data_IF_267128944611
#
_entry.id   IF_267128944611
#
_cell.length_a   1.000
_cell.length_b   1.000
_cell.length_c   1.000
_cell.angle_alpha   90.00
_cell.angle_beta   90.00
_cell.angle_gamma   90.00
#
_symmetry.space_group_name_H-M   'P 1'
#
loop_
_entity.id
_entity.type
_entity.pdbx_description
1 polymer ?
#
# COMPACT_ATOMS: atom_id res chain seq x y z
N UNK A 1 45.79 -11.37 86.47
CA UNK A 1 44.45 -11.69 85.47
C UNK A 1 44.91 -11.20 84.06
N UNK A 2 45.40 -12.14 83.17
CA UNK A 2 45.92 -12.30 81.99
C UNK A 2 45.98 -13.76 81.30
N UNK A 3 44.88 -14.01 80.90
CA UNK A 3 44.47 -15.17 80.52
C UNK A 3 42.85 -15.53 79.95
N UNK A 4 42.48 -14.81 78.36
CA UNK A 4 41.12 -15.34 78.00
C UNK A 4 40.78 -14.64 76.91
N UNK A 5 41.84 -14.06 76.15
CA UNK A 5 41.52 -13.54 75.03
C UNK A 5 42.35 -13.76 73.45
N UNK A 6 42.73 -14.90 73.69
CA UNK A 6 43.35 -15.50 72.54
C UNK A 6 42.39 -16.48 71.43
N UNK A 7 41.57 -17.33 72.21
CA UNK A 7 41.46 -18.99 71.28
C UNK A 7 39.71 -18.66 70.82
N UNK A 8 39.28 -17.47 70.78
CA UNK A 8 38.23 -17.02 69.77
C UNK A 8 37.89 -16.56 68.05
N UNK A 9 39.73 -15.91 68.10
CA UNK A 9 39.67 -15.26 66.98
C UNK A 9 40.12 -16.04 66.02
N UNK A 10 40.54 -17.32 66.28
CA UNK A 10 41.21 -18.54 65.58
C UNK A 10 39.95 -19.54 64.70
N UNK A 11 38.79 -19.28 65.39
CA UNK A 11 37.09 -19.85 64.63
C UNK A 11 36.52 -19.24 63.77
N UNK A 12 36.78 -18.27 64.05
CA UNK A 12 36.13 -17.26 62.94
C UNK A 12 36.69 -17.10 61.80
N UNK A 13 37.93 -17.40 61.83
CA UNK A 13 38.68 -17.02 60.49
C UNK A 13 38.42 -18.32 59.47
N UNK A 14 38.21 -19.51 60.21
CA UNK A 14 38.21 -20.89 59.39
C UNK A 14 36.69 -21.03 58.21
N UNK A 15 35.79 -20.32 59.32
CA UNK A 15 34.09 -20.32 58.68
C UNK A 15 33.76 -19.29 57.44
N UNK A 16 34.86 -18.08 57.62
CA UNK A 16 34.56 -17.08 56.27
C UNK A 16 35.51 -18.30 55.17
N UNK A 17 36.89 -18.63 55.71
CA UNK A 17 37.00 -19.31 54.68
C UNK A 17 36.36 -20.32 53.47
N UNK A 18 35.46 -20.90 54.22
CA UNK A 18 34.74 -21.79 53.75
C UNK A 18 33.49 -21.31 53.08
N UNK A 19 32.64 -20.24 53.54
CA UNK A 19 31.78 -19.65 52.54
C UNK A 19 32.09 -18.77 51.19
N UNK A 20 33.70 -18.38 51.03
CA UNK A 20 33.97 -17.83 49.60
C UNK A 20 34.32 -19.14 48.39
N UNK A 21 33.99 -20.50 48.87
CA UNK A 21 34.28 -21.63 48.06
C UNK A 21 32.93 -22.18 47.18
N UNK A 22 31.59 -21.54 47.80
CA UNK A 22 31.05 -22.25 47.07
C UNK A 22 30.31 -21.11 46.01
N UNK A 23 30.79 -20.35 45.75
CA UNK A 23 30.02 -19.31 44.56
C UNK A 23 30.42 -19.19 43.38
N UNK A 24 31.68 -19.99 42.56
CA UNK A 24 31.74 -20.01 41.29
C UNK A 24 31.05 -21.47 40.96
N UNK A 25 29.79 -21.43 41.15
CA UNK A 25 29.01 -21.83 40.23
C UNK A 25 29.54 -20.99 38.89
N UNK A 26 30.02 -21.62 38.13
CA UNK A 26 30.39 -20.99 36.24
C UNK A 26 28.70 -20.75 35.52
N UNK A 27 27.99 -20.23 35.78
CA UNK A 27 27.13 -19.77 34.95
C UNK A 27 27.96 -19.96 33.68
N UNK A 28 28.05 -21.38 33.02
CA UNK A 28 27.73 -21.36 31.65
C UNK A 28 26.74 -20.87 30.89
N UNK A 29 27.16 -19.61 30.53
CA UNK A 29 26.43 -19.11 29.25
C UNK A 29 26.55 -20.01 27.96
N UNK A 30 25.58 -20.64 28.03
CA UNK A 30 25.15 -21.35 26.42
C UNK A 30 25.52 -20.70 25.41
N UNK A 31 26.77 -20.67 24.71
CA UNK A 31 26.98 -20.78 23.70
C UNK A 31 26.28 -20.72 23.25
N UNK A 32 25.34 -20.01 21.93
CA UNK A 32 24.29 -20.43 20.96
C UNK A 32 25.23 -20.91 20.08
N UNK A 33 24.80 -22.30 19.57
CA UNK A 33 25.54 -23.08 18.39
C UNK A 33 25.56 -22.17 17.22
N UNK A 34 26.18 -21.64 16.26
CA UNK A 34 26.64 -20.67 15.64
C UNK A 34 25.83 -21.84 14.26
N UNK A 35 25.84 -23.39 14.21
CA UNK A 35 25.03 -24.19 13.56
C UNK A 35 23.60 -23.88 13.32
N UNK A 36 22.99 -23.73 14.53
CA UNK A 36 21.39 -24.15 14.95
C UNK A 36 20.74 -23.29 13.81
N UNK A 37 19.95 -23.84 12.83
CA UNK A 37 19.05 -22.86 11.71
C UNK A 37 18.02 -21.98 12.49
N UNK A 38 18.24 -20.52 12.56
CA UNK A 38 17.21 -19.77 13.15
C UNK A 38 16.54 -19.86 12.31
N UNK A 39 15.45 -20.52 12.42
CA UNK A 39 13.94 -20.33 11.97
C UNK A 39 13.87 -18.82 12.13
N UNK A 40 14.26 -17.81 11.27
CA UNK A 40 13.77 -16.24 11.20
C UNK A 40 12.01 -16.59 10.49
N UNK A 41 11.21 -16.69 11.45
CA UNK A 41 9.82 -16.92 11.16
C UNK A 41 9.15 -15.38 10.51
N UNK A 42 9.98 -14.44 9.89
CA UNK A 42 9.06 -13.21 9.34
C UNK A 42 7.71 -12.87 8.96
N UNK A 43 6.84 -13.09 10.25
CA UNK A 43 5.39 -13.69 10.40
C UNK A 43 5.03 -12.01 9.51
N UNK A 44 4.84 -11.92 8.28
CA UNK A 44 4.31 -11.25 7.40
C UNK A 44 2.75 -10.47 7.59
N UNK A 45 2.67 -9.68 8.93
CA UNK A 45 1.45 -9.15 9.03
C UNK A 45 1.00 -7.71 7.73
N UNK A 46 -0.26 -8.29 7.71
CA UNK A 46 -0.56 -7.12 5.93
C UNK A 46 -1.83 -6.67 6.84
N UNK A 47 -1.40 -5.19 6.83
CA UNK A 47 -2.00 -3.98 6.77
C UNK A 47 -3.03 -3.65 6.27
N UNK A 48 -4.79 -3.29 6.93
CA UNK A 48 -5.78 -3.51 5.72
C UNK A 48 -6.43 -2.19 6.00
N UNK A 49 -5.96 -0.59 5.85
CA UNK A 49 -6.56 0.38 6.20
C UNK A 49 -7.80 0.74 5.94
N UNK A 50 -9.27 0.03 6.58
CA UNK A 50 -10.64 0.62 6.11
C UNK A 50 -10.97 1.69 6.90
N UNK A 51 -11.32 2.45 5.79
CA UNK A 51 -12.59 3.85 5.96
C UNK A 51 -14.09 3.69 6.14
N UNK A 52 -14.46 3.59 7.31
CA UNK A 52 -15.83 3.39 7.10
C UNK A 52 -16.58 4.70 7.25
N UNK A 53 -17.74 4.67 6.58
CA UNK A 53 -18.74 5.90 6.59
C UNK A 53 -20.21 5.44 6.47
N UNK A 54 -21.03 6.18 7.57
CA UNK A 54 -22.31 6.60 6.86
C UNK A 54 -22.74 7.07 5.32
N UNK A 55 -23.79 6.76 4.88
CA UNK A 55 -24.33 7.05 3.50
C UNK A 55 -24.14 8.51 3.93
N UNK A 56 -24.64 9.16 4.66
CA UNK A 56 -24.48 11.10 4.83
C UNK A 56 -22.74 11.12 4.90
N UNK A 57 -22.19 10.72 4.55
CA UNK A 57 -20.53 10.60 4.49
C UNK A 57 -19.50 10.74 5.63
N UNK A 58 -20.50 10.96 6.93
CA UNK A 58 -19.64 11.02 8.17
C UNK A 58 -18.56 9.32 8.31
N UNK A 59 -17.60 9.72 8.70
CA UNK A 59 -16.82 8.63 9.50
C UNK A 59 -17.47 8.53 10.58
N UNK A 60 -17.19 6.68 10.76
CA UNK A 60 -18.27 5.93 11.88
C UNK A 60 -16.79 4.91 12.62
N UNK A 61 -16.89 5.45 13.86
CA UNK A 61 -15.65 4.58 14.72
C UNK A 61 -15.93 3.62 15.73
N UNK A 62 -17.12 3.20 16.24
CA UNK A 62 -17.90 2.57 17.37
C UNK A 62 -17.72 0.98 16.85
N UNK A 63 -16.85 0.45 16.28
CA UNK A 63 -16.48 -0.95 15.72
C UNK A 63 -15.59 -1.63 16.27
N UNK A 64 -15.58 -2.83 16.68
CA UNK A 64 -14.93 -3.75 16.73
C UNK A 64 -14.24 -4.63 15.80
N UNK A 65 -13.31 -5.72 16.00
CA UNK A 65 -13.09 -6.34 14.74
C UNK A 65 -13.62 -7.61 14.73
N UNK A 66 -15.22 -7.80 15.33
CA UNK A 66 -15.84 -8.75 15.41
C UNK A 66 -16.96 -8.46 14.39
N UNK A 67 -16.82 -6.93 13.89
CA UNK A 67 -17.77 -6.48 12.96
C UNK A 67 -17.31 -6.28 11.70
N UNK A 68 -15.77 -7.17 11.56
CA UNK A 68 -15.30 -7.09 10.09
C UNK A 68 -15.23 -8.91 9.72
N UNK A 69 -15.63 -9.28 8.61
CA UNK A 69 -15.19 -10.09 8.17
C UNK A 69 -14.21 -10.22 7.22
N UNK A 70 -13.02 -11.16 6.48
CA UNK A 70 -11.79 -10.26 5.81
C UNK A 70 -11.75 -12.11 4.86
N UNK A 71 -11.66 -11.96 3.96
CA UNK A 71 -11.23 -13.01 2.82
C UNK A 71 -9.68 -12.93 2.20
N UNK A 72 -8.80 -13.70 2.13
CA UNK A 72 -7.64 -13.70 1.28
C UNK A 72 -7.76 -15.04 0.40
N UNK A 73 -7.54 -14.06 -0.93
CA UNK A 73 -8.43 -15.21 -2.04
C UNK A 73 -9.60 -16.49 -2.07
N UNK A 74 -10.16 -16.00 -1.43
CA UNK A 74 -11.41 -16.57 -0.78
C UNK A 74 -11.20 -17.28 0.28
N UNK A 75 -10.00 -16.91 1.35
CA UNK A 75 -10.01 -18.18 2.36
C UNK A 75 -10.16 -16.87 3.30
N UNK A 76 -11.01 -17.46 4.74
CA UNK A 76 -10.93 -16.31 5.55
C UNK A 76 -10.01 -16.67 6.64
N UNK A 77 -9.46 -14.82 7.13
CA UNK A 77 -8.36 -15.05 7.71
C UNK A 77 -8.84 -14.15 8.65
N UNK A 78 -8.23 -14.36 10.30
CA UNK A 78 -8.50 -14.01 11.49
C UNK A 78 -8.04 -12.31 11.63
N UNK A 79 -8.79 -11.26 12.05
CA UNK A 79 -8.38 -9.86 12.17
C UNK A 79 -7.93 -9.37 13.23
N UNK A 80 -7.11 -8.66 13.63
CA UNK A 80 -6.61 -7.99 14.65
C UNK A 80 -6.90 -6.58 14.04
N UNK A 81 -7.86 -5.76 15.35
CA UNK A 81 -7.68 -4.30 15.11
C UNK A 81 -6.99 -4.02 16.20
N UNK A 82 -6.45 -2.85 15.36
CA UNK A 82 -5.47 -1.66 16.03
C UNK A 82 -6.27 -1.00 16.65
N UNK A 83 -6.15 -0.18 17.79
CA UNK A 83 -6.65 0.92 18.70
C UNK A 83 -5.64 1.95 18.88
N UNK A 84 -5.58 3.18 17.98
CA UNK A 84 -4.46 3.85 18.06
C UNK A 84 -4.04 5.35 16.94
N UNK A 85 -5.00 5.13 15.98
CA UNK A 85 -4.43 5.77 14.52
C UNK A 85 -4.30 7.22 14.84
N UNK A 86 -4.90 7.99 15.56
CA UNK A 86 -5.61 9.02 15.80
C UNK A 86 -4.05 10.06 15.57
N UNK A 87 -3.06 9.73 16.15
CA UNK A 87 -1.46 10.11 16.72
C UNK A 87 -0.22 9.82 15.89
N UNK A 88 -0.42 8.49 14.84
CA UNK A 88 0.60 8.44 14.10
C UNK A 88 1.09 9.39 13.44
N UNK A 89 2.78 8.99 13.31
CA UNK A 89 3.21 10.18 12.52
C UNK A 89 3.37 9.80 10.72
N UNK A 90 2.76 10.95 10.22
CA UNK A 90 2.59 10.54 8.33
C UNK A 90 3.80 11.29 7.71
N UNK A 91 4.46 9.99 6.63
CA UNK A 91 5.62 10.44 5.61
C UNK A 91 4.38 11.01 4.93
N UNK A 92 4.56 11.90 3.90
CA UNK A 92 3.64 12.10 2.65
C UNK A 92 4.90 12.60 1.54
N UNK A 93 4.82 11.89 0.23
CA UNK A 93 5.30 12.25 -1.14
C UNK A 93 4.29 13.13 -1.39
N UNK A 94 4.60 13.95 -2.00
CA UNK A 94 3.82 14.70 -3.08
C UNK A 94 4.39 14.54 -4.44
N UNK A 95 3.98 13.47 -5.54
CA UNK A 95 4.05 13.07 -6.37
C UNK A 95 3.74 14.29 -7.31
N UNK A 96 4.41 15.38 -8.48
CA UNK A 96 3.35 15.98 -9.24
C UNK A 96 3.95 15.81 -10.93
N UNK A 97 3.21 15.71 -11.89
CA UNK A 97 3.32 15.32 -13.05
C UNK A 97 4.05 17.07 -13.98
N UNK A 98 4.95 16.91 -14.14
CA UNK A 98 5.89 18.17 -14.74
C UNK A 98 6.22 17.92 -16.14
N UNK A 99 6.20 16.90 -16.47
CA UNK A 99 6.35 16.52 -17.79
C UNK A 99 4.58 16.68 -18.82
N UNK A 100 4.46 16.32 -20.02
CA UNK A 100 3.30 16.20 -20.59
C UNK A 100 2.33 17.55 -20.51
N UNK A 101 1.04 17.51 -19.98
CA UNK A 101 -0.30 18.20 -19.80
C UNK A 101 0.27 19.11 -18.54
N UNK A 102 0.71 18.27 -17.58
CA UNK A 102 0.86 18.73 -15.96
C UNK A 102 1.39 19.71 -15.94
N UNK A 103 2.41 20.75 -16.88
CA UNK A 103 3.02 21.77 -16.62
C UNK A 103 1.35 22.78 -16.87
N UNK A 104 0.55 22.37 -17.64
CA UNK A 104 -0.47 23.79 -17.74
C UNK A 104 -1.41 23.36 -16.50
N UNK A 105 -1.62 23.21 -15.10
CA UNK A 105 -1.85 23.04 -14.21
C UNK A 105 -0.93 23.59 -13.19
N UNK A 106 0.01 24.17 -13.18
CA UNK A 106 1.17 24.84 -11.99
C UNK A 106 0.29 25.40 -11.25
N UNK A 107 -0.22 26.11 -12.13
CA UNK A 107 -1.19 27.46 -11.10
C UNK A 107 -2.04 27.13 -10.31
N UNK A 108 -2.72 25.76 -10.56
CA UNK A 108 -3.47 25.20 -9.67
C UNK A 108 -2.89 24.54 -8.24
N UNK A 109 -1.64 24.71 -8.01
CA UNK A 109 -1.00 23.89 -6.88
C UNK A 109 -0.10 25.16 -6.37
N UNK A 110 -0.08 26.08 -6.60
CA UNK A 110 0.80 27.54 -5.79
C UNK A 110 -0.45 27.82 -4.08
N UNK A 111 -1.67 27.41 -4.13
CA UNK A 111 -2.39 28.00 -2.71
C UNK A 111 -2.30 27.11 -1.75
N UNK A 112 -1.59 25.91 -2.14
CA UNK A 112 -2.12 24.31 -1.53
C UNK A 112 -1.33 24.75 -0.22
N UNK A 113 -0.68 25.50 -0.01
CA UNK A 113 0.35 24.83 1.58
C UNK A 113 -0.63 25.20 2.74
N UNK A 114 -1.93 26.20 2.90
CA UNK A 114 -2.74 26.00 3.76
C UNK A 114 -3.99 24.99 4.00
N UNK A 115 -3.66 24.34 3.05
CA UNK A 115 -4.65 22.71 3.13
C UNK A 115 -3.94 21.62 3.14
N UNK A 116 -2.58 21.42 2.78
CA UNK A 116 -1.76 20.49 3.07
C UNK A 116 -1.46 20.71 4.87
N UNK A 117 -1.72 21.50 5.38
CA UNK A 117 -1.49 21.68 7.02
C UNK A 117 -2.89 21.02 7.34
N UNK A 118 -3.88 21.67 7.23
CA UNK A 118 -5.38 20.80 7.37
C UNK A 118 -5.42 19.30 7.42
N UNK A 119 -4.53 19.19 5.84
CA UNK A 119 -4.67 17.58 5.84
C UNK A 119 -3.87 17.05 6.54
N UNK A 120 -2.65 17.13 7.18
CA UNK A 120 -1.82 16.92 7.71
C UNK A 120 -2.19 16.86 9.57
N UNK A 121 -3.27 17.41 9.62
CA UNK A 121 -3.97 17.51 11.00
C UNK A 121 -3.28 18.00 12.15
N UNK A 122 -2.07 18.58 11.97
CA UNK A 122 -1.15 18.40 13.38
C UNK A 122 -0.46 17.39 14.02
N UNK A 123 -0.65 16.53 12.99
CA UNK A 123 0.75 14.91 13.88
C UNK A 123 1.72 15.25 13.15
N UNK A 124 3.10 14.35 13.82
CA UNK A 124 3.77 14.51 13.86
C UNK A 124 4.42 14.24 12.27
N UNK A 125 4.79 14.96 11.31
CA UNK A 125 5.13 14.50 9.47
C UNK A 125 6.54 15.12 9.05
N UNK A 126 6.37 14.18 7.89
CA UNK A 126 7.50 14.51 7.03
C UNK A 126 6.59 14.90 5.41
N UNK A 127 7.30 15.82 5.15
CA UNK A 127 6.65 16.20 3.35
C UNK A 127 7.72 15.82 2.44
N UNK A 128 7.64 15.47 1.44
CA UNK A 128 8.70 15.51 0.25
C UNK A 128 7.88 16.06 -1.06
N UNK A 129 8.60 16.47 -2.13
CA UNK A 129 7.86 16.59 -3.22
C UNK A 129 8.81 16.66 -4.11
N UNK A 130 8.43 15.47 -5.48
CA UNK A 130 9.29 14.56 -6.61
C UNK A 130 7.94 15.06 -7.89
N UNK A 131 8.73 15.66 -8.39
CA UNK A 131 8.62 16.07 -9.83
C UNK A 131 8.61 14.98 -10.79
N UNK A 132 8.20 14.39 -11.71
CA UNK A 132 8.53 13.71 -13.01
C UNK A 132 7.66 13.68 -14.05
N UNK A 133 8.86 13.65 -15.06
CA UNK A 133 8.41 13.66 -16.32
C UNK A 133 8.70 12.55 -17.22
N UNK A 134 9.43 11.80 -18.13
CA UNK A 134 10.00 11.24 -18.61
C UNK A 134 11.00 10.30 -17.89
N UNK A 135 11.24 11.02 -16.93
CA UNK A 135 11.70 10.22 -15.55
C UNK A 135 11.51 10.99 -13.45
N UNK A 136 11.59 10.07 -12.98
CA UNK A 136 11.20 10.89 -11.54
C UNK A 136 12.52 12.08 -11.12
N UNK A 137 12.33 12.84 -10.31
CA UNK A 137 12.88 13.73 -9.97
C UNK A 137 12.91 14.20 -7.96
N UNK A 138 13.37 13.81 -7.19
CA UNK A 138 13.15 14.42 -6.02
C UNK A 138 13.49 16.34 -6.31
N UNK A 139 12.43 16.81 -6.04
CA UNK A 139 12.45 18.22 -5.86
C UNK A 139 12.29 19.32 -4.43
N UNK A 140 12.13 18.43 -3.43
CA UNK A 140 12.28 18.46 -1.98
C UNK A 140 12.11 17.24 -1.65
N UNK A 141 13.51 16.72 -0.44
CA UNK A 141 13.67 16.02 0.48
C UNK A 141 12.71 16.13 1.61
N UNK A 142 12.44 15.03 2.70
CA UNK A 142 11.59 14.75 3.01
C UNK A 142 11.92 15.80 4.31
N UNK A 143 11.16 16.59 4.72
CA UNK A 143 11.31 17.77 5.63
C UNK A 143 9.90 17.86 7.04
N UNK A 144 10.17 18.22 7.99
CA UNK A 144 9.00 18.74 8.74
C UNK A 144 8.09 19.55 8.27
N UNK A 145 8.54 20.43 7.63
CA UNK A 145 7.87 21.53 6.97
C UNK A 145 7.24 21.94 5.97
N UNK A 146 5.62 21.86 5.89
CA UNK A 146 4.39 22.33 4.75
C UNK A 146 5.17 23.50 3.95
N UNK A 147 5.69 24.98 4.79
CA UNK A 147 5.72 25.36 4.19
C UNK A 147 6.81 25.63 3.04
N UNK A 148 7.37 24.97 3.26
CA UNK A 148 8.68 24.34 2.32
C UNK A 148 8.13 23.75 1.06
N UNK A 149 7.14 22.64 1.40
CA UNK A 149 6.50 21.79 0.30
C UNK A 149 5.69 22.85 -0.57
N UNK A 150 5.24 23.90 -0.08
CA UNK A 150 3.83 24.99 -0.42
C UNK A 150 4.98 25.77 -1.50
N UNK A 151 6.46 26.07 -0.87
CA UNK A 151 6.79 26.96 -1.79
C UNK A 151 7.84 26.50 -2.64
N UNK A 152 8.22 24.74 -2.83
CA UNK A 152 8.02 23.69 -4.07
C UNK A 152 7.39 24.00 -4.97
N UNK A 153 6.10 23.45 -4.75
CA UNK A 153 5.01 23.47 -5.24
C UNK A 153 4.79 24.94 -6.14
N UNK A 154 5.03 25.76 -5.87
CA UNK A 154 4.91 27.36 -6.28
C UNK A 154 5.77 27.65 -7.48
N UNK A 155 6.94 27.01 -7.54
CA UNK A 155 8.21 26.61 -7.95
C UNK A 155 8.56 25.93 -9.03
N UNK A 156 7.20 24.92 -9.35
CA UNK A 156 7.38 23.98 -10.54
C UNK A 156 7.97 24.70 -11.81
N UNK A 157 8.58 23.54 -12.45
CA UNK A 157 9.23 23.83 -13.34
C UNK A 157 8.98 23.12 -14.63
N UNK A 158 8.60 23.44 -16.16
CA UNK A 158 8.45 22.49 -16.53
C UNK A 158 8.95 22.04 -17.23
N UNK A 159 8.77 20.19 -17.23
CA UNK A 159 9.68 18.63 -17.92
C UNK A 159 9.39 18.79 -19.50
N UNK A 160 10.02 17.85 -19.67
CA UNK A 160 10.24 16.94 -21.23
C UNK A 160 8.41 16.52 -20.98
N UNK A 161 8.30 15.80 -22.62
CA UNK A 161 6.79 15.50 -22.83
C UNK A 161 6.32 14.35 -22.33
N UNK A 162 7.08 13.50 -21.50
CA UNK A 162 6.78 12.23 -20.72
C UNK A 162 5.68 12.62 -19.51
N UNK A 163 4.97 11.89 -19.37
CA UNK A 163 3.85 11.55 -18.21
C UNK A 163 4.44 9.76 -17.20
N UNK A 164 5.44 9.80 -16.96
CA UNK A 164 5.64 8.53 -16.42
C UNK A 164 5.34 7.77 -15.41
N UNK A 165 3.99 8.06 -14.79
CA UNK A 165 3.35 7.97 -13.94
C UNK A 165 3.70 6.67 -12.89
N UNK A 166 3.77 5.58 -13.61
CA UNK A 166 4.21 4.29 -12.66
C UNK A 166 5.62 4.47 -11.90
N UNK A 167 6.92 5.28 -12.56
CA UNK A 167 8.49 5.36 -12.41
C UNK A 167 8.15 6.46 -11.05
N UNK A 168 7.09 7.63 -11.51
CA UNK A 168 7.17 8.55 -10.33
C UNK A 168 6.64 7.54 -8.81
N UNK A 169 5.92 7.26 -8.97
CA UNK A 169 5.09 6.18 -8.14
C UNK A 169 6.17 4.93 -7.56
N UNK A 170 6.88 4.77 -8.37
CA UNK A 170 7.67 3.51 -7.48
C UNK A 170 9.14 4.44 -7.13
N UNK A 171 9.65 5.34 -7.57
CA UNK A 171 10.70 6.65 -6.42
C UNK A 171 9.69 6.96 -5.81
N UNK A 172 8.29 7.19 -5.65
CA UNK A 172 8.54 7.87 -4.70
C UNK A 172 8.02 6.91 -3.31
N UNK A 173 7.88 5.70 -3.30
CA UNK A 173 7.64 4.52 -2.67
C UNK A 173 9.67 4.19 -2.12
N UNK A 174 10.40 4.14 -3.31
CA UNK A 174 11.95 3.84 -2.76
C UNK A 174 11.99 5.11 -1.42
N UNK A 175 11.73 6.53 -1.80
CA UNK A 175 11.91 7.57 -0.86
C UNK A 175 11.21 7.19 0.51
N UNK A 176 10.24 7.15 0.11
CA UNK A 176 9.35 6.74 2.07
C UNK A 176 9.46 5.40 2.16
N UNK A 177 10.47 4.59 1.92
CA UNK A 177 11.05 3.34 2.64
C UNK A 177 12.18 4.16 3.44
N UNK A 178 13.19 4.89 3.16
CA UNK A 178 14.32 5.55 4.21
C UNK A 178 13.39 6.40 5.26
N UNK A 179 11.88 6.54 5.28
CA UNK A 179 11.38 6.97 6.40
C UNK A 179 11.13 5.70 7.54
N UNK A 180 11.08 6.21 8.97
CA UNK A 180 10.96 5.45 10.01
C UNK A 180 9.83 4.62 9.82
N UNK A 181 9.68 3.32 10.56
CA UNK A 181 9.10 2.58 10.22
C UNK A 181 7.26 2.87 11.14
N UNK A 182 7.59 3.49 12.07
CA UNK A 182 6.65 4.01 12.98
C UNK A 182 5.71 4.92 11.76
N UNK A 183 6.09 5.56 11.02
CA UNK A 183 5.40 6.59 10.12
C UNK A 183 4.25 5.90 9.22
N UNK A 184 3.56 6.65 9.17
CA UNK A 184 2.30 6.05 7.85
C UNK A 184 2.78 6.75 6.91
N UNK A 185 2.78 5.86 5.47
CA UNK A 185 3.19 6.76 4.42
C UNK A 185 2.38 6.64 3.40
N UNK A 186 1.80 7.78 2.85
CA UNK A 186 1.10 8.42 1.84
C UNK A 186 1.76 9.02 0.44
N UNK A 187 0.99 8.91 -0.31
CA UNK A 187 1.75 9.51 -1.68
C UNK A 187 0.16 9.96 -2.35
N UNK A 188 0.40 11.65 -2.23
CA UNK A 188 -0.55 12.04 -3.26
C UNK A 188 0.16 12.26 -4.67
N UNK A 189 -0.39 12.20 -5.20
CA UNK A 189 -0.25 11.92 -7.33
C UNK A 189 -0.94 13.42 -7.76
N UNK A 190 -0.66 14.09 -8.09
CA UNK A 190 -1.26 14.96 -9.17
C UNK A 190 -0.49 14.63 -10.65
N UNK A 191 -1.36 14.22 -11.33
CA UNK A 191 -1.37 13.69 -12.97
C UNK A 191 -2.20 13.63 -13.70
N UNK A 192 -1.54 13.18 -15.17
CA UNK A 192 -2.63 13.08 -16.09
C UNK A 192 -3.53 11.45 -15.64
N UNK A 193 -4.65 10.82 -16.37
CA UNK A 193 -4.84 9.85 -16.55
C UNK A 193 -4.35 8.43 -16.63
N UNK A 194 -3.61 8.59 -17.16
CA UNK A 194 -3.06 7.82 -18.53
C UNK A 194 -1.09 7.76 -18.32
N UNK A 195 -0.82 6.71 -17.99
CA UNK A 195 1.27 6.39 -17.82
C UNK A 195 1.50 6.57 -19.01
N UNK A 196 2.44 7.27 -19.61
CA UNK A 196 3.20 7.14 -20.61
C UNK A 196 4.43 7.11 -20.78
N UNK A 197 5.02 6.55 -20.62
CA UNK A 197 6.63 6.12 -20.87
C UNK A 197 7.00 5.18 -19.89
N UNK A 198 6.34 4.67 -18.72
CA UNK A 198 7.08 4.62 -17.23
C UNK A 198 7.90 3.31 -17.85
N UNK A 199 8.75 2.46 -17.43
CA UNK A 199 9.99 1.62 -17.25
C UNK A 199 9.09 0.33 -16.79
N UNK A 200 9.05 1.19 -15.24
CA UNK A 200 7.78 0.37 -14.03
C UNK A 200 6.42 -0.40 -14.69
N UNK A 201 6.18 -2.06 -14.28
CA UNK A 201 5.04 -2.42 -14.42
C UNK A 201 4.12 -2.14 -13.33
N UNK A 202 2.87 -2.19 -13.57
CA UNK A 202 1.67 -1.87 -12.78
C UNK A 202 2.22 -2.92 -11.72
N UNK A 203 1.84 -4.10 -11.69
CA UNK A 203 2.17 -5.24 -11.14
C UNK A 203 3.56 -4.79 -9.90
N UNK A 204 4.89 -4.45 -10.83
CA UNK A 204 5.72 -3.73 -9.61
C UNK A 204 5.66 -2.54 -8.94
N UNK A 205 4.95 -1.50 -9.50
CA UNK A 205 4.19 -0.64 -8.67
C UNK A 205 3.74 -0.86 -7.49
N UNK A 206 2.50 -1.60 -7.59
CA UNK A 206 1.71 -2.07 -6.92
C UNK A 206 2.35 -2.58 -5.80
N UNK A 207 3.53 -4.23 -6.40
CA UNK A 207 4.03 -4.43 -5.17
C UNK A 207 4.86 -3.77 -4.53
N UNK A 208 5.69 -2.90 -4.79
CA UNK A 208 6.83 -2.08 -4.25
C UNK A 208 5.26 -1.08 -2.77
N UNK A 209 4.55 -0.36 -3.54
CA UNK A 209 3.37 -0.04 -2.40
C UNK A 209 2.71 -0.89 -1.61
N UNK A 210 2.78 -2.14 -1.79
CA UNK A 210 2.29 -3.05 -0.94
C UNK A 210 3.23 -3.01 0.21
N UNK A 211 4.67 -3.53 -0.27
CA UNK A 211 5.30 -3.94 0.77
C UNK A 211 5.99 -2.98 1.96
N UNK A 212 5.77 -1.80 1.63
CA UNK A 212 5.76 -0.03 2.33
C UNK A 212 4.40 -0.17 3.02
N UNK A 213 2.68 -0.46 2.88
CA UNK A 213 1.86 -0.03 3.08
C UNK A 213 1.50 1.34 3.04
N UNK A 214 1.87 1.55 2.04
CA UNK A 214 1.66 2.66 1.40
C UNK A 214 0.21 3.08 0.71
N UNK A 215 -0.45 4.47 1.29
CA UNK A 215 -1.65 4.55 0.56
C UNK A 215 -1.35 5.53 -0.71
N UNK A 216 -2.22 5.56 -1.34
CA UNK A 216 -2.10 6.37 -2.89
C UNK A 216 -3.42 7.41 -2.97
N UNK A 217 -2.90 8.22 -3.22
CA UNK A 217 -4.16 9.27 -3.10
C UNK A 217 -3.87 9.85 -4.47
N UNK A 218 -5.33 10.06 -5.67
CA UNK A 218 -4.97 10.46 -6.65
C UNK A 218 -5.44 11.42 -7.38
N UNK A 219 -5.34 12.48 -7.43
CA UNK A 219 -5.68 13.90 -8.07
C UNK A 219 -5.11 13.92 -9.91
N UNK A 220 -6.51 13.45 -10.73
CA UNK A 220 -5.62 13.25 -11.88
C UNK A 220 -6.83 14.10 -13.17
N UNK A 221 -5.86 14.61 -13.52
CA UNK A 221 -6.76 15.75 -14.73
C UNK A 221 -6.62 14.80 -16.11
N UNK A 222 -7.47 15.06 -16.86
CA UNK A 222 -8.00 14.87 -18.23
C UNK A 222 -6.79 14.92 -19.14
N UNK A 223 -5.81 14.64 -19.68
CA UNK A 223 -5.61 15.81 -20.84
C UNK A 223 -6.13 15.26 -22.26
N UNK A 224 -5.68 16.31 -23.29
CA UNK A 224 -6.66 15.76 -24.66
C UNK A 224 -5.80 14.91 -25.42
N UNK A 225 -4.89 13.88 -25.07
CA UNK A 225 -4.25 12.62 -25.76
C UNK A 225 -4.97 11.41 -24.91
N UNK A 226 -5.05 11.57 -23.17
CA UNK A 226 -6.37 11.20 -22.86
C UNK A 226 -7.36 10.97 -23.66
N UNK A 227 -8.25 11.76 -23.75
CA UNK A 227 -9.46 12.41 -24.15
C UNK A 227 -9.59 11.59 -25.64
N UNK A 228 -8.28 11.83 -26.25
CA UNK A 228 -8.38 11.31 -28.02
C UNK A 228 -8.27 9.53 -27.67
N UNK A 229 -8.10 9.07 -26.77
CA UNK A 229 -7.29 7.35 -26.58
C UNK A 229 -9.16 6.86 -26.11
N UNK A 230 -9.57 7.36 -25.65
CA UNK A 230 -11.28 7.38 -24.56
C UNK A 230 -12.06 7.51 -26.24
N UNK A 231 -11.89 8.33 -27.15
CA UNK A 231 -13.01 8.52 -28.16
C UNK A 231 -12.37 7.64 -29.35
N UNK A 232 -10.63 7.01 -29.44
CA UNK A 232 -10.68 6.16 -30.63
C UNK A 232 -11.37 5.17 -30.77
N UNK A 233 -12.07 4.86 -31.93
CA UNK A 233 -12.90 3.88 -32.20
C UNK A 233 -11.60 2.71 -33.23
N UNK A 234 -11.63 1.74 -31.92
CA UNK A 234 -11.00 0.56 -32.50
C UNK A 234 -10.25 -0.06 -31.42
N UNK A 235 -10.20 0.25 -30.09
CA UNK A 235 -9.68 -0.73 -29.04
C UNK A 235 -10.62 -1.66 -27.82
N UNK A 236 -11.49 -1.64 -29.00
CA UNK A 236 -11.86 -3.06 -28.19
C UNK A 236 -11.19 -3.99 -27.09
N UNK A 237 -11.05 -3.70 -26.51
CA UNK A 237 -10.37 -4.68 -25.01
C UNK A 237 -11.30 -6.05 -25.52
N UNK A 238 -10.23 -6.99 -25.85
CA UNK A 238 -10.92 -8.21 -25.90
C UNK A 238 -10.32 -8.65 -24.68
N UNK A 239 -11.79 -8.99 -23.90
CA UNK A 239 -12.24 -9.82 -22.65
C UNK A 239 -13.47 -10.17 -22.52
N UNK A 240 -13.44 -10.81 -22.25
CA UNK A 240 -15.21 -11.27 -22.19
C UNK A 240 -15.72 -10.43 -20.95
N UNK A 241 -16.79 -9.32 -20.89
CA UNK A 241 -16.94 -8.61 -19.91
C UNK A 241 -18.27 -9.42 -19.36
N UNK A 242 -18.60 -10.40 -19.19
CA UNK A 242 -19.90 -10.77 -18.82
C UNK A 242 -20.24 -11.69 -17.91
N UNK A 243 -20.18 -11.60 -17.12
CA UNK A 243 -19.73 -12.79 -15.53
C UNK A 243 -20.48 -14.14 -16.05
N UNK A 244 -21.53 -13.99 -16.65
CA UNK A 244 -22.72 -14.99 -16.53
C UNK A 244 -22.95 -15.97 -18.27
N UNK A 245 -22.01 -15.21 -18.77
CA UNK A 245 -21.98 -16.32 -20.27
C UNK A 245 -21.30 -17.98 -20.14
N UNK A 246 -21.95 -18.60 -20.41
CA UNK A 246 -21.18 -20.29 -20.86
C UNK A 246 -20.26 -20.24 -21.23
N UNK A 247 -19.53 -21.16 -20.78
CA UNK A 247 -18.18 -21.09 -21.49
C UNK A 247 -18.31 -21.68 -22.77
N UNK A 248 -17.16 -21.75 -23.64
CA UNK A 248 -16.89 -21.99 -25.49
C UNK A 248 -17.44 -23.38 -25.69
N UNK A 249 -18.33 -23.00 -26.46
CA UNK A 249 -19.33 -23.65 -26.61
C UNK A 249 -18.87 -25.32 -27.11
N UNK A 250 -17.72 -25.74 -27.43
CA UNK A 250 -16.75 -27.23 -27.71
C UNK A 250 -15.87 -27.37 -26.59
N UNK A 251 -16.41 -26.72 -25.39
CA UNK A 251 -15.77 -27.26 -23.93
C UNK A 251 -14.14 -26.64 -23.60
N UNK A 252 -13.45 -26.52 -22.61
CA UNK A 252 -12.23 -25.57 -21.99
C UNK A 252 -11.22 -26.07 -22.90
N UNK A 253 -11.15 -27.14 -23.22
CA UNK A 253 -9.67 -28.02 -23.85
C UNK A 253 -9.93 -28.46 -25.02
N UNK A 254 -10.88 -28.43 -25.60
CA UNK A 254 -10.70 -28.25 -26.98
C UNK A 254 -10.17 -27.65 -27.89
N UNK A 255 -9.46 -28.50 -29.27
CA UNK A 255 -8.44 -28.00 -30.19
C UNK A 255 -9.32 -27.56 -31.15
N UNK A 256 -10.16 -28.17 -31.41
CA UNK A 256 -11.03 -28.07 -32.71
C UNK A 256 -12.22 -26.58 -33.03
N UNK A 257 -11.10 -25.54 -33.93
CA UNK A 257 -11.95 -24.67 -33.77
C UNK A 257 -11.30 -23.87 -32.70
N UNK A 258 -10.28 -23.03 -32.55
CA UNK A 258 -10.23 -22.07 -31.52
C UNK A 258 -10.86 -20.89 -31.93
N UNK A 259 -12.49 -21.06 -31.16
CA UNK A 259 -13.68 -19.96 -31.31
C UNK A 259 -12.82 -18.83 -31.98
N UNK A 260 -14.04 -18.08 -33.06
CA UNK A 260 -13.43 -17.09 -33.46
C UNK A 260 -13.22 -15.95 -32.35
N UNK A 261 -13.81 -16.11 -31.35
CA UNK A 261 -13.74 -15.28 -30.28
C UNK A 261 -12.54 -15.64 -28.92
N UNK A 262 -11.64 -16.55 -29.15
CA UNK A 262 -10.25 -16.71 -28.96
C UNK A 262 -8.74 -16.24 -30.06
N UNK A 263 -9.55 -16.05 -30.66
CA UNK A 263 -8.18 -15.23 -32.25
C UNK A 263 -7.34 -16.44 -32.45
N UNK A 264 -8.11 -18.12 -32.08
CA UNK A 264 -6.78 -19.08 -31.84
C UNK A 264 -5.63 -19.15 -30.84
N UNK A 265 -6.16 -18.46 -29.91
CA UNK A 265 -5.14 -18.66 -28.72
C UNK A 265 -5.74 -19.84 -27.54
N UNK A 266 -5.36 -20.83 -27.91
CA UNK A 266 -5.91 -21.91 -27.30
C UNK A 266 -5.90 -22.02 -25.59
N UNK A 267 -4.21 -21.69 -25.12
CA UNK A 267 -3.85 -21.13 -24.21
C UNK A 267 -4.62 -20.10 -23.74
N UNK A 268 -5.00 -19.40 -24.21
CA UNK A 268 -6.56 -18.22 -23.73
C UNK A 268 -7.68 -18.63 -23.14
N UNK A 269 -7.98 -19.48 -24.34
CA UNK A 269 -9.42 -20.04 -23.41
C UNK A 269 -9.23 -21.02 -22.75
N UNK A 270 -8.05 -21.82 -22.13
CA UNK A 270 -7.89 -23.33 -21.22
C UNK A 270 -7.76 -22.31 -20.08
N UNK A 271 -6.91 -21.17 -20.06
CA UNK A 271 -6.75 -20.03 -18.61
C UNK A 271 -7.44 -19.45 -18.41
N UNK A 272 -9.15 -18.96 -19.24
CA UNK A 272 -10.34 -18.62 -18.55
C UNK A 272 -11.29 -19.35 -18.55
N UNK A 273 -11.18 -20.81 -18.79
CA UNK A 273 -11.66 -21.86 -18.23
C UNK A 273 -11.38 -22.40 -17.21
N UNK A 274 -9.96 -22.60 -16.80
CA UNK A 274 -9.63 -22.76 -15.48
C UNK A 274 -10.41 -21.77 -13.98
N UNK A 275 -10.18 -20.15 -14.54
CA UNK A 275 -10.56 -19.42 -13.91
C UNK A 275 -12.18 -19.81 -13.71
N UNK A 276 -12.85 -20.03 -14.78
CA UNK A 276 -14.67 -20.72 -14.18
C UNK A 276 -14.63 -21.37 -13.11
N UNK A 277 -13.72 -22.55 -13.41
CA UNK A 277 -13.75 -23.85 -12.40
C UNK A 277 -13.33 -23.63 -11.02
N UNK A 278 -12.38 -22.66 -10.79
CA UNK A 278 -11.68 -22.39 -9.31
C UNK A 278 -12.01 -20.46 -9.18
N UNK A 279 -13.23 -20.62 -8.03
CA UNK A 279 -14.03 -19.76 -7.28
C UNK A 279 -12.40 -18.50 -7.19
N UNK A 280 -11.58 -18.67 -6.38
CA UNK A 280 -10.57 -18.06 -5.81
C UNK A 280 -9.64 -17.91 -7.21
N UNK A 281 -9.21 -18.33 -7.92
CA UNK A 281 -8.63 -18.16 -9.47
C UNK A 281 -9.61 -16.97 -10.11
N UNK A 282 -10.34 -17.14 -10.53
CA UNK A 282 -11.89 -16.08 -10.65
C UNK A 282 -11.19 -14.23 -9.97
N UNK A 283 -11.88 -14.78 -8.82
CA UNK A 283 -11.48 -13.64 -8.60
C UNK A 283 -9.91 -13.31 -8.25
N UNK A 284 -9.08 -13.46 -8.47
CA UNK A 284 -7.58 -13.54 -8.93
C UNK A 284 -7.36 -12.91 -10.25
N UNK A 285 -8.44 -13.54 -11.32
CA UNK A 285 -7.90 -12.95 -12.27
C UNK A 285 -8.69 -11.67 -12.92
N UNK A 286 -10.28 -12.00 -12.14
CA UNK A 286 -10.88 -10.78 -12.10
C UNK A 286 -10.36 -9.11 -11.65
N UNK A 287 -9.73 -9.20 -10.64
CA UNK A 287 -9.01 -8.73 -10.05
C UNK A 287 -7.59 -8.11 -10.87
N UNK A 288 -6.89 -8.85 -11.48
CA UNK A 288 -6.02 -8.23 -12.31
C UNK A 288 -5.99 -8.01 -13.99
N UNK A 289 -7.51 -8.48 -14.18
CA UNK A 289 -8.05 -8.18 -15.35
C UNK A 289 -8.99 -6.51 -15.41
N UNK A 290 -9.36 -6.09 -14.32
CA UNK A 290 -10.29 -4.79 -13.75
C UNK A 290 -8.89 -3.93 -13.68
N UNK A 291 -7.53 -4.38 -13.14
CA UNK A 291 -6.33 -3.74 -12.90
C UNK A 291 -5.78 -3.19 -14.98
N UNK A 292 -5.76 -4.41 -15.22
CA UNK A 292 -5.22 -4.21 -16.42
C UNK A 292 -5.98 -4.00 -17.17
N UNK A 293 -7.27 -3.75 -17.74
CA UNK A 293 -8.41 -2.77 -18.26
C UNK A 293 -8.40 -1.30 -17.95
N UNK A 294 -8.43 -1.05 -16.18
CA UNK A 294 -8.47 -0.18 -16.15
C UNK A 294 -7.23 0.98 -16.18
N UNK A 295 -5.90 0.27 -16.27
CA UNK A 295 -4.91 0.63 -16.41
C UNK A 295 -4.89 1.34 -18.29
N UNK A 296 -5.34 0.81 -19.03
CA UNK A 296 -5.51 1.17 -20.45
C UNK A 296 -6.65 2.39 -20.44
N UNK A 297 -7.64 2.84 -19.67
CA UNK A 297 -8.12 3.47 -19.07
C UNK A 297 -7.73 5.34 -18.55
N UNK A 298 -7.37 4.31 -17.38
CA UNK A 298 -7.10 5.60 -16.16
C UNK A 298 -6.05 4.31 -15.11
N UNK A 299 -4.65 4.80 -15.38
CA UNK A 299 -3.34 4.36 -14.35
C UNK A 299 -4.02 4.78 -13.07
N UNK A 300 -3.54 6.10 -12.88
CA UNK A 300 -4.19 6.81 -11.48
C UNK A 300 -5.11 6.46 -10.63
N UNK A 301 -6.71 6.29 -11.53
CA UNK A 301 -7.75 5.59 -11.05
C UNK A 301 -7.34 4.24 -10.26
N UNK A 302 -6.87 3.43 -11.00
CA UNK A 302 -6.54 1.98 -10.38
C UNK A 302 -5.45 1.83 -9.66
N UNK A 303 -4.43 2.58 -9.76
CA UNK A 303 -3.53 2.84 -8.23
C UNK A 303 -4.16 3.08 -7.46
N UNK A 304 -5.07 4.08 -6.90
CA UNK A 304 -5.61 4.81 -6.35
C UNK A 304 -6.51 3.68 -5.45
N UNK A 305 -7.13 2.91 -6.23
CA UNK A 305 -8.36 2.04 -5.48
C UNK A 305 -7.72 0.96 -5.30
N UNK A 306 -6.50 0.11 -5.97
CA UNK A 306 -5.86 -1.39 -5.24
C UNK A 306 -5.23 -0.88 -4.39
N UNK A 307 -4.55 0.36 -3.66
CA UNK A 307 -4.17 0.41 -2.72
C UNK A 307 -4.78 0.84 -1.79
N UNK A 308 -6.40 1.03 -1.59
CA UNK A 308 -6.86 1.58 -0.33
C UNK A 308 -6.95 3.11 -0.20
N UNK A 309 -6.60 3.89 -1.54
CA UNK A 309 -6.22 5.28 -1.18
C UNK A 309 -7.82 5.93 -1.98
N UNK A 310 -8.09 7.13 -2.49
CA UNK A 310 -8.83 7.19 -3.44
C UNK A 310 -8.29 8.19 -4.27
N UNK A 311 -9.82 8.26 -5.47
CA UNK A 311 -9.19 8.97 -6.79
C UNK A 311 -10.25 9.94 -7.01
N UNK A 312 -9.89 11.57 -7.35
CA UNK A 312 -10.33 12.39 -7.62
C UNK A 312 -10.16 13.06 -8.97
N UNK A 313 -11.16 13.28 -9.46
CA UNK A 313 -11.04 14.20 -10.96
C UNK A 313 -10.77 15.90 -10.46
N UNK A 314 -9.89 16.21 -11.06
CA UNK A 314 -9.37 17.52 -10.31
C UNK A 314 -9.27 18.31 -12.23
N UNK A 315 -10.19 19.53 -12.47
CA UNK A 315 -10.14 20.21 -13.48
C UNK A 315 -9.12 21.28 -13.34
N UNK A 316 -9.52 21.73 -11.84
CA UNK A 316 -8.75 23.18 -11.73
C UNK A 316 -8.81 23.52 -9.87
N UNK A 317 -7.86 24.52 -9.75
CA UNK A 317 -7.46 24.48 -8.41
C UNK A 317 -8.82 24.36 -7.49
N UNK A 318 -9.76 24.76 -7.81
CA UNK A 318 -11.38 24.80 -6.89
C UNK A 318 -11.67 23.01 -6.33
N UNK A 319 -11.10 22.18 -7.81
CA UNK A 319 -11.35 20.63 -7.68
C UNK A 319 -10.54 19.70 -6.64
N UNK A 320 -9.07 20.44 -6.89
CA UNK A 320 -7.78 20.09 -6.13
C UNK A 320 -8.48 20.39 -4.78
N UNK A 321 -8.96 21.76 -3.99
CA UNK A 321 -9.13 21.93 -3.03
C UNK A 321 -10.18 21.33 -2.07
N UNK A 322 -10.99 21.27 -2.97
CA UNK A 322 -12.47 20.22 -2.40
C UNK A 322 -11.92 19.03 -2.16
N UNK A 323 -10.98 18.43 -3.35
CA UNK A 323 -10.72 16.62 -2.97
C UNK A 323 -9.81 16.72 -2.20
N UNK A 324 -8.80 17.74 -1.59
CA UNK A 324 -7.80 18.04 -0.32
C UNK A 324 -8.57 17.83 0.83
N UNK A 325 -9.55 18.12 1.10
CA UNK A 325 -10.84 18.94 1.96
C UNK A 325 -11.31 17.51 2.85
N UNK A 326 -12.08 16.63 1.53
CA UNK A 326 -12.44 15.62 1.33
C UNK A 326 -11.33 14.35 2.23
N UNK A 327 -10.47 14.47 1.92
CA UNK A 327 -9.03 13.61 2.35
C UNK A 327 -8.52 13.93 3.53
N UNK A 328 -8.73 14.91 3.79
CA UNK A 328 -8.46 15.58 5.70
C UNK A 328 -9.07 14.86 6.46
N UNK A 329 -10.75 14.42 6.06
CA UNK A 329 -11.41 13.91 7.00
C UNK A 329 -11.15 12.77 7.28
N UNK A 330 -10.54 12.00 5.68
CA UNK A 330 -10.55 10.63 5.64
C UNK A 330 -9.57 9.99 5.97
N UNK A 331 -8.07 10.60 5.48
CA UNK A 331 -6.81 10.52 5.81
C UNK A 331 -6.17 9.93 6.91
N UNK A 332 -6.43 10.53 8.23
CA UNK A 332 -6.81 10.36 9.75
C UNK A 332 -7.61 9.52 10.01
N UNK A 333 -8.54 9.16 9.57
CA UNK A 333 -9.50 8.72 10.37
C UNK A 333 -9.83 7.16 9.66
N UNK A 334 -9.07 6.23 10.07
CA UNK A 334 -8.90 4.59 9.31
C UNK A 334 -9.32 3.84 10.53
N UNK A 335 -9.61 2.65 10.17
CA UNK A 335 -9.18 1.92 10.83
C UNK A 335 -8.31 0.52 11.13
N UNK A 336 -7.09 0.39 11.37
CA UNK A 336 -6.20 -0.19 11.24
C UNK A 336 -6.35 -1.90 11.73
N UNK A 337 -7.20 -2.38 10.40
CA UNK A 337 -6.78 -3.84 10.29
C UNK A 337 -6.07 -4.36 10.22
N UNK A 338 -5.61 -5.42 11.00
CA UNK A 338 -4.02 -6.23 10.73
C UNK A 338 -4.50 -8.31 10.59
N UNK A 339 -3.86 -8.67 9.76
CA UNK A 339 -3.90 -10.06 9.74
C UNK A 339 -2.61 -10.92 9.43
N UNK A 340 -2.54 -12.07 9.68
CA UNK A 340 -1.57 -13.13 9.01
C UNK A 340 -2.19 -13.58 8.20
N UNK A 341 -1.52 -13.72 6.90
CA UNK A 341 -1.81 -14.83 5.49
C UNK A 341 -1.36 -16.31 5.69
N UNK A 342 -2.75 -16.95 6.10
CA UNK A 342 -2.67 -18.61 6.20
C UNK A 342 -3.52 -19.39 5.24
N UNK A 343 -2.65 -19.93 4.00
CA UNK A 343 -1.52 -19.70 4.27
C UNK A 343 -0.48 -18.53 3.42
N UNK A 344 0.37 -18.38 4.26
CA UNK A 344 1.65 -17.20 3.22
C UNK A 344 1.65 -18.02 1.37
N UNK A 345 1.40 -17.94 0.74
CA UNK A 345 1.77 -17.78 -0.67
C UNK A 345 1.98 -16.71 -1.41
N UNK A 346 3.31 -16.64 -2.15
CA UNK A 346 3.94 -15.57 -2.89
C UNK A 346 2.95 -15.64 -4.10
N UNK A 347 3.20 -14.48 -4.18
CA UNK A 347 2.37 -13.69 -5.10
C UNK A 347 1.49 -12.50 -5.32
N UNK A 348 0.41 -12.48 -5.95
CA UNK A 348 -0.49 -11.23 -5.88
C UNK A 348 -1.81 -11.82 -4.67
N UNK A 349 -2.36 -11.07 -4.36
CA UNK A 349 -3.46 -11.51 -3.14
C UNK A 349 -5.14 -10.71 -3.05
N UNK A 350 -5.95 -10.98 -3.23
CA UNK A 350 -7.01 -10.37 -3.77
C UNK A 350 -8.07 -10.46 -2.01
N UNK A 351 -7.76 -9.22 -1.56
CA UNK A 351 -8.68 -9.18 -0.12
C UNK A 351 -10.10 -8.89 -0.63
N UNK A 352 -11.13 -9.50 0.28
CA UNK A 352 -12.48 -8.71 0.58
C UNK A 352 -12.58 -8.54 1.79
N UNK A 353 -12.90 -7.46 2.20
CA UNK A 353 -13.40 -7.62 3.64
C UNK A 353 -15.15 -6.85 3.49
N UNK A 354 -15.76 -7.38 4.66
CA UNK A 354 -17.40 -6.84 4.79
C UNK A 354 -17.16 -6.39 6.36
N UNK A 355 -18.57 -5.59 6.13
CA UNK A 355 -18.86 -5.54 7.50
C UNK A 355 -20.37 -6.37 8.00
N UNK A 356 -19.80 -7.18 8.93
CA UNK A 356 -21.31 -8.04 9.31
C UNK A 356 -22.16 -7.18 10.37
N UNK A 357 -23.35 -7.37 9.93
CA UNK A 357 -24.69 -6.46 10.22
C UNK A 357 -25.07 -4.75 10.62
N UNK A 358 -24.04 -4.26 9.68
CA UNK A 358 -24.07 -3.45 9.19
C UNK A 358 -24.30 -2.54 7.63
N UNK A 359 -25.45 -2.88 7.53
CA UNK A 359 -25.68 -2.92 6.02
C UNK A 359 -26.10 -1.02 5.40
N UNK A 360 -26.31 -0.37 6.49
CA UNK A 360 -26.47 1.24 6.83
C UNK A 360 -24.58 1.93 6.16
N UNK A 361 -23.41 1.18 6.35
CA UNK A 361 -22.69 1.79 6.47
C UNK A 361 -21.90 1.44 5.13
N UNK A 362 -21.35 2.28 4.41
CA UNK A 362 -19.99 2.09 3.09
C UNK A 362 -18.45 1.69 3.90
N UNK A 363 -17.93 1.40 2.98
CA UNK A 363 -16.60 0.67 3.28
C UNK A 363 -15.63 0.74 2.34
N UNK A 364 -14.69 1.81 2.45
CA UNK A 364 -13.58 1.38 1.76
C UNK A 364 -12.29 0.78 2.12
N UNK A 365 -12.06 0.16 1.45
CA UNK A 365 -10.18 -0.24 2.09
C UNK A 365 -9.45 -1.21 0.80
N UNK A 366 -8.39 -1.03 0.99
CA UNK A 366 -7.37 -1.99 0.36
C UNK A 366 -7.53 -3.37 -0.41
N UNK A 367 -7.93 -3.31 -1.49
CA UNK A 367 -8.37 -4.56 -2.31
C UNK A 367 -7.37 -5.69 -2.78
N UNK A 368 -6.23 -5.20 -2.47
CA UNK A 368 -5.14 -6.10 -3.17
C UNK A 368 -3.62 -5.86 -2.34
N UNK A 369 -2.91 -6.90 -2.19
CA UNK A 369 -1.49 -6.61 -1.26
C UNK A 369 -0.68 -7.61 -1.83
N UNK A 370 0.60 -7.94 -1.57
CA UNK A 370 1.94 -8.83 -2.08
C UNK A 370 2.59 -9.73 -1.63
N UNK A 371 2.60 -10.54 -1.53
CA UNK A 371 4.01 -11.02 -1.14
C UNK A 371 5.19 -11.63 -1.48
N UNK A 372 6.29 -11.20 -1.78
CA UNK A 372 7.09 -11.86 -1.97
C UNK A 372 7.46 -12.79 -2.06
N UNK A 373 8.10 -14.12 -2.48
CA UNK A 373 8.60 -15.05 -2.83
C UNK A 373 9.88 -15.25 -1.61
N UNK A 374 10.10 -15.86 -0.22
CA UNK A 374 11.34 -15.73 0.22
C UNK A 374 11.93 -16.80 0.04
N UNK A 375 12.37 -17.08 -1.55
CA UNK A 375 13.58 -17.49 -1.80
C UNK A 375 14.36 -16.89 -2.14
N UNK A 376 15.28 -16.40 -0.46
CA UNK A 376 16.68 -15.99 -0.08
C UNK A 376 17.23 -15.53 -1.40
N UNK A 377 16.94 -14.02 -1.45
CA UNK A 377 18.83 -12.73 -1.44
C UNK A 377 18.94 -12.31 -0.51
#
# INVERSE_FOLDING_TARGET
MLKAITTQSMRSACAISFLLFLTTAKARAQQADPNQPRLTVRANVVLVPALVKTKQGAVFFDLTASDFSLTDNGIPQQLTLDSGTDSEPLALAICVETGGDGASHFADYVHLGAILDALIGGVEHRVAVIGFDSTPHLLLPFTPSTDKASLQLSSLKKGDGGAAILDGVAFAVAELRSQPTAFRRAILLFSETIDQGSTTSLGEALRLISNTNTSLYSFAFSSTKANLAHHAPGFQAFGYNHPNEPGPPHGCFSREGADAEYDGHYSRQVFDCLALLAPPLRLAQMAYLTARNGLRTNTAASLAQLTGGEFFHSSNEKDIRQGLIALSHDMLQYYILSFRPTPPTPGPHALHLELNDHPRLTLKFRTEYWIDDDNGR
#
